data_IF_347280518985
#
_entry.id   IF_347280518985
#
_cell.length_a   1.000
_cell.length_b   1.000
_cell.length_c   1.000
_cell.angle_alpha   90.00
_cell.angle_beta   90.00
_cell.angle_gamma   90.00
#
_symmetry.space_group_name_H-M   'P 1'
#
loop_
_entity.id
_entity.type
_entity.pdbx_description
1 polymer ?
#
# COMPACT_ATOMS: atom_id res chain seq x y z
N UNK A 1 -6.19 11.53 -20.50
CA UNK A 1 -5.57 12.15 -19.38
C UNK A 1 -4.76 12.65 -19.55
N UNK A 2 -4.87 13.64 -19.86
CA UNK A 2 -3.46 14.93 -20.30
C UNK A 2 -2.61 14.83 -19.37
N UNK A 3 -1.46 14.97 -20.06
CA UNK A 3 -0.20 14.89 -19.62
C UNK A 3 0.10 16.01 -18.65
N UNK A 4 -0.10 15.86 -17.34
CA UNK A 4 0.07 17.21 -16.52
C UNK A 4 1.60 17.83 -16.73
N UNK A 5 2.21 16.80 -17.24
CA UNK A 5 4.10 17.74 -17.60
C UNK A 5 3.61 18.54 -18.83
N UNK A 6 3.10 17.82 -19.94
CA UNK A 6 2.75 18.45 -21.01
C UNK A 6 1.82 19.75 -20.89
N UNK A 7 0.92 19.80 -20.02
CA UNK A 7 0.05 21.01 -19.50
C UNK A 7 1.13 22.32 -18.78
N UNK A 8 1.76 21.64 -18.00
CA UNK A 8 2.98 22.46 -17.10
C UNK A 8 3.73 23.45 -18.70
N UNK A 9 4.42 22.57 -19.04
CA UNK A 9 4.94 23.41 -20.48
C UNK A 9 4.03 24.23 -21.52
N UNK A 10 3.24 24.05 -21.42
CA UNK A 10 2.08 24.71 -22.24
C UNK A 10 1.91 25.75 -21.51
N UNK A 11 1.60 25.90 -20.37
CA UNK A 11 1.22 26.98 -19.43
C UNK A 11 2.50 27.68 -18.97
N UNK A 12 3.75 27.10 -19.43
CA UNK A 12 4.54 28.67 -19.07
C UNK A 12 5.28 28.95 -20.34
N UNK A 13 4.95 28.46 -21.56
CA UNK A 13 4.46 29.27 -22.87
C UNK A 13 3.23 30.14 -22.59
N UNK A 14 2.19 30.18 -22.69
CA UNK A 14 1.66 30.97 -22.25
C UNK A 14 1.73 32.26 -21.39
N UNK A 15 2.75 32.01 -20.54
CA UNK A 15 2.89 32.66 -19.08
C UNK A 15 3.94 33.51 -19.56
N UNK A 16 4.37 33.31 -20.56
CA UNK A 16 5.84 33.54 -21.43
C UNK A 16 5.52 34.56 -22.14
N UNK A 17 4.47 34.33 -22.97
CA UNK A 17 3.71 35.00 -24.19
C UNK A 17 2.92 36.45 -23.96
N UNK A 18 2.50 36.06 -22.33
CA UNK A 18 1.79 36.73 -21.86
C UNK A 18 2.66 37.85 -21.06
N UNK A 19 3.77 37.74 -20.74
CA UNK A 19 4.71 38.59 -20.03
C UNK A 19 5.57 38.88 -21.04
N UNK A 20 5.78 38.60 -22.06
CA UNK A 20 6.03 39.15 -23.73
C UNK A 20 5.68 39.87 -23.87
N UNK A 21 4.06 40.11 -24.45
CA UNK A 21 2.94 41.02 -24.94
C UNK A 21 2.91 42.28 -24.09
N UNK A 22 3.05 41.88 -22.81
CA UNK A 22 2.97 43.07 -21.85
C UNK A 22 3.94 44.06 -21.61
N UNK A 23 5.08 43.81 -21.43
CA UNK A 23 6.16 44.25 -21.20
C UNK A 23 7.21 44.62 -22.49
N UNK A 24 7.00 44.02 -23.39
CA UNK A 24 8.11 44.20 -24.95
C UNK A 24 7.36 44.40 -26.13
N UNK A 25 5.94 44.23 -26.53
CA UNK A 25 5.47 44.35 -27.53
C UNK A 25 5.19 45.60 -28.34
N UNK A 26 6.17 46.99 -27.37
CA UNK A 26 6.46 48.10 -27.75
C UNK A 26 7.47 47.98 -28.89
N UNK A 27 8.64 46.57 -28.59
CA UNK A 27 9.95 46.43 -29.48
C UNK A 27 9.50 46.31 -30.93
N UNK A 28 8.38 45.58 -31.03
CA UNK A 28 7.91 45.82 -32.46
C UNK A 28 7.58 45.96 -33.64
N UNK A 29 7.38 47.49 -32.88
CA UNK A 29 7.22 49.02 -33.58
C UNK A 29 8.30 49.55 -33.52
N UNK A 30 9.66 49.26 -32.76
CA UNK A 30 11.24 50.44 -32.61
C UNK A 30 11.77 49.92 -33.97
N UNK A 31 12.92 50.14 -34.38
CA UNK A 31 14.19 50.44 -35.29
C UNK A 31 14.76 49.04 -35.67
N UNK A 32 15.11 48.12 -34.77
CA UNK A 32 15.21 46.85 -34.91
C UNK A 32 14.00 45.63 -34.55
N UNK A 33 12.86 46.26 -35.48
CA UNK A 33 11.95 45.19 -36.12
C UNK A 33 12.49 43.76 -36.08
N UNK A 34 13.50 43.55 -37.39
CA UNK A 34 14.36 42.68 -37.21
C UNK A 34 15.33 41.65 -36.56
N UNK A 35 15.25 42.22 -35.11
CA UNK A 35 15.95 41.54 -34.03
C UNK A 35 15.35 41.14 -33.25
N UNK A 36 13.89 41.42 -33.30
CA UNK A 36 12.78 41.01 -31.97
C UNK A 36 12.41 39.88 -31.79
N UNK A 37 12.58 38.78 -33.02
CA UNK A 37 12.49 37.22 -32.95
C UNK A 37 13.37 36.85 -31.95
N UNK A 38 14.51 37.24 -32.78
CA UNK A 38 16.07 36.60 -32.05
C UNK A 38 16.15 36.88 -30.65
N UNK A 39 15.80 38.29 -29.74
CA UNK A 39 15.52 38.88 -28.54
C UNK A 39 14.35 38.30 -28.10
N UNK A 40 13.10 37.88 -28.50
CA UNK A 40 11.89 37.06 -28.03
C UNK A 40 12.56 35.44 -27.35
N UNK A 41 13.47 34.93 -28.96
CA UNK A 41 13.75 33.39 -28.35
C UNK A 41 14.97 33.65 -27.51
N UNK A 42 15.92 34.80 -26.91
CA UNK A 42 16.88 34.29 -26.51
C UNK A 42 16.20 34.78 -24.91
N UNK A 43 15.62 35.10 -24.51
CA UNK A 43 14.65 35.67 -23.58
C UNK A 43 13.18 34.31 -22.73
N UNK A 44 13.20 33.55 -24.17
CA UNK A 44 12.00 32.06 -24.04
C UNK A 44 13.09 31.32 -23.62
N UNK A 45 14.41 30.74 -24.12
CA UNK A 45 15.72 29.94 -23.69
C UNK A 45 16.13 30.33 -21.95
N UNK A 46 15.96 31.46 -21.98
CA UNK A 46 16.06 32.16 -20.64
C UNK A 46 14.71 31.81 -19.15
N UNK A 47 13.69 31.81 -19.72
CA UNK A 47 12.59 31.39 -19.09
C UNK A 47 12.41 30.18 -18.86
N UNK A 48 12.78 29.36 -20.03
CA UNK A 48 12.29 28.12 -19.71
C UNK A 48 13.67 27.21 -19.20
N UNK A 49 14.46 28.01 -19.03
CA UNK A 49 15.75 27.71 -18.13
C UNK A 49 15.49 27.93 -16.87
N UNK A 50 14.86 28.61 -16.43
CA UNK A 50 14.28 28.92 -14.91
C UNK A 50 13.17 28.32 -14.78
N UNK A 51 12.47 27.93 -15.55
CA UNK A 51 11.10 26.96 -15.43
C UNK A 51 11.77 25.44 -15.21
N UNK A 52 12.80 25.30 -15.68
CA UNK A 52 13.33 23.52 -16.04
C UNK A 52 13.27 22.35 -14.78
N UNK A 53 13.83 23.24 -13.75
CA UNK A 53 13.64 22.87 -12.09
C UNK A 53 12.48 22.40 -11.69
N UNK A 54 11.62 22.96 -12.11
CA UNK A 54 9.78 22.68 -11.83
C UNK A 54 9.32 21.52 -12.59
N UNK A 55 9.40 21.67 -13.66
CA UNK A 55 9.49 20.47 -14.78
C UNK A 55 9.75 18.97 -14.23
N UNK A 56 11.23 19.18 -13.65
CA UNK A 56 11.60 17.72 -13.58
C UNK A 56 11.02 17.74 -12.13
N UNK A 57 10.71 18.92 -11.01
CA UNK A 57 10.54 18.51 -10.29
C UNK A 57 9.00 17.90 -9.94
N UNK A 58 8.35 17.99 -10.88
CA UNK A 58 6.89 17.71 -11.45
C UNK A 58 6.78 15.99 -12.61
N UNK A 59 8.09 16.21 -12.92
CA UNK A 59 8.29 14.36 -13.35
C UNK A 59 8.44 13.92 -12.42
N UNK A 60 9.58 14.17 -11.07
CA UNK A 60 10.00 13.46 -10.13
C UNK A 60 8.64 13.08 -9.05
N UNK A 61 8.16 14.30 -8.96
CA UNK A 61 6.64 13.74 -8.32
C UNK A 61 5.87 13.38 -8.80
N UNK A 62 5.03 12.78 -10.23
CA UNK A 62 4.13 12.32 -10.77
C UNK A 62 5.19 10.53 -10.97
N UNK A 63 6.36 10.21 -10.99
CA UNK A 63 7.07 8.97 -10.45
C UNK A 63 6.81 8.53 -8.88
N UNK A 64 7.15 9.10 -8.35
CA UNK A 64 7.30 9.27 -6.78
C UNK A 64 5.29 8.64 -6.54
N UNK A 65 4.18 9.35 -7.08
CA UNK A 65 2.99 9.28 -7.13
C UNK A 65 2.68 7.57 -8.11
N UNK A 66 3.07 7.39 -8.85
CA UNK A 66 3.07 6.37 -9.34
C UNK A 66 3.76 5.08 -8.63
N UNK A 67 4.85 4.95 -7.95
CA UNK A 67 5.26 4.26 -7.36
C UNK A 67 4.71 4.05 -5.56
N UNK A 68 3.82 4.97 -5.18
CA UNK A 68 3.17 5.28 -3.83
C UNK A 68 2.36 4.20 -4.14
N UNK A 69 1.15 4.41 -5.47
CA UNK A 69 -0.02 3.86 -6.01
C UNK A 69 0.06 2.41 -6.06
N UNK A 70 0.87 1.63 -6.64
CA UNK A 70 1.68 0.61 -6.47
C UNK A 70 1.51 0.00 -5.76
N UNK A 71 2.60 0.24 -4.88
CA UNK A 71 2.75 -0.15 -3.00
C UNK A 71 1.47 -0.42 -2.21
N UNK A 72 0.69 0.66 -2.49
CA UNK A 72 -0.30 0.65 -1.80
C UNK A 72 -1.74 -0.38 -2.33
N UNK A 73 -1.40 -0.71 -3.57
CA UNK A 73 -2.15 -1.13 -4.16
C UNK A 73 -1.87 -3.22 -3.81
N UNK A 74 -0.07 -3.04 -3.68
CA UNK A 74 0.50 -4.58 -3.50
C UNK A 74 -0.35 -4.76 -1.94
N UNK A 75 -0.40 -3.77 -0.75
CA UNK A 75 -0.82 -3.99 0.22
C UNK A 75 -2.23 -4.11 0.57
N UNK A 76 -2.89 -3.85 -0.32
CA UNK A 76 -4.09 -4.15 0.05
C UNK A 76 -4.57 -5.52 -0.44
N UNK A 77 -3.86 -5.83 -1.75
CA UNK A 77 -4.28 -6.92 -2.41
C UNK A 77 -3.58 -8.25 -1.36
N UNK A 78 -2.43 -7.87 -0.82
CA UNK A 78 -1.98 -9.31 0.22
C UNK A 78 -2.92 -8.87 1.68
N UNK A 79 -3.31 -7.78 1.98
CA UNK A 79 -4.44 -7.41 3.09
C UNK A 79 -5.68 -8.55 3.22
N UNK A 80 -6.10 -8.27 1.53
CA UNK A 80 -7.50 -9.45 1.01
C UNK A 80 -6.91 -10.75 1.61
N UNK A 81 -5.68 -11.29 0.84
CA UNK A 81 -5.44 -12.70 1.35
C UNK A 81 -5.10 -12.88 2.37
N UNK A 82 -4.48 -12.11 3.58
CA UNK A 82 -4.49 -12.67 4.52
C UNK A 82 -5.73 -12.79 5.41
N UNK A 83 -6.94 -11.55 5.08
CA UNK A 83 -8.24 -11.76 5.64
C UNK A 83 -9.06 -12.99 5.21
N UNK A 84 -9.05 -13.40 3.77
CA UNK A 84 -9.23 -14.53 3.43
C UNK A 84 -9.13 -16.08 4.21
N UNK A 85 -7.86 -15.69 4.25
CA UNK A 85 -6.83 -17.00 5.33
C UNK A 85 -7.27 -16.84 6.71
N UNK A 86 -7.61 -15.89 7.60
CA UNK A 86 -7.86 -15.75 8.84
C UNK A 86 -9.44 -16.18 8.58
N UNK A 87 -10.04 -16.01 7.87
CA UNK A 87 -11.35 -16.56 7.90
C UNK A 87 -12.09 -17.82 7.43
N UNK A 88 -11.06 -18.39 7.03
CA UNK A 88 -10.69 -19.87 6.61
C UNK A 88 -10.13 -20.60 8.13
N UNK A 89 -9.41 -20.08 8.97
CA UNK A 89 -8.71 -20.65 10.25
C UNK A 89 -9.34 -20.32 11.23
N UNK A 90 -10.33 -19.38 11.36
CA UNK A 90 -11.17 -19.04 12.55
C UNK A 90 -12.35 -20.08 12.92
N UNK A 91 -13.11 -20.69 11.94
CA UNK A 91 -14.00 -21.78 12.08
C UNK A 91 -13.15 -22.81 12.78
N UNK A 92 -11.41 -23.22 12.39
CA UNK A 92 -11.19 -24.79 12.39
C UNK A 92 -11.03 -24.78 13.79
N UNK A 93 -11.81 -26.12 14.42
CA UNK A 93 -12.12 -26.66 15.27
C UNK A 93 -10.71 -27.72 15.66
N UNK A 94 -10.19 -27.99 17.27
CA UNK A 94 -9.30 -29.03 17.17
C UNK A 94 -10.56 -29.75 17.93
N UNK A 95 -10.26 -31.74 17.43
CA UNK A 95 -10.79 -32.46 17.83
C UNK A 95 -10.03 -33.27 19.10
N UNK A 96 -10.46 -33.98 19.90
CA UNK A 96 -9.27 -34.23 20.74
C UNK A 96 -9.99 -35.28 21.06
N UNK A 97 -9.29 -36.55 21.98
CA UNK A 97 -9.69 -38.06 21.93
C UNK A 97 -10.75 -37.76 23.20
N UNK A 98 -11.89 -38.88 23.03
CA UNK A 98 -12.74 -38.61 23.85
C UNK A 98 -12.55 -39.75 25.05
N UNK A 99 -13.13 -39.07 26.58
CA UNK A 99 -12.55 -39.34 27.74
C UNK A 99 -12.80 -40.69 28.06
N UNK A 100 -11.64 -41.65 28.74
CA UNK A 100 -11.98 -43.30 28.90
C UNK A 100 -12.84 -43.58 30.25
N UNK A 101 -13.66 -44.17 29.84
CA UNK A 101 -14.13 -44.76 31.24
C UNK A 101 -13.73 -45.93 31.79
N UNK A 102 -13.41 -45.71 32.92
CA UNK A 102 -12.84 -47.07 33.89
C UNK A 102 -14.07 -47.74 34.73
N UNK A 103 -14.21 -48.27 34.76
CA UNK A 103 -15.36 -49.06 35.86
C UNK A 103 -15.09 -48.97 37.51
N UNK A 104 -15.58 -48.46 38.68
CA UNK A 104 -15.22 -48.20 40.06
C UNK A 104 -14.64 -49.99 40.72
N UNK A 105 -14.60 -51.06 39.93
CA UNK A 105 -14.21 -52.42 40.29
C UNK A 105 -13.34 -52.95 39.83
N UNK A 106 -12.58 -52.03 39.28
CA UNK A 106 -10.72 -51.62 38.82
C UNK A 106 -10.20 -50.51 39.48
N UNK A 107 -10.58 -50.40 40.64
CA UNK A 107 -10.56 -48.95 41.50
C UNK A 107 -8.92 -49.82 41.96
N UNK A 108 -7.84 -48.65 41.86
CA UNK A 108 -6.41 -49.17 42.47
C UNK A 108 -5.65 -50.34 41.47
N UNK A 109 -6.31 -50.93 39.79
CA UNK A 109 -5.52 -51.24 39.10
C UNK A 109 -4.90 -50.45 38.23
N UNK A 110 -3.97 -51.04 37.42
CA UNK A 110 -3.15 -50.75 36.37
C UNK A 110 -3.75 -49.54 35.32
N UNK A 111 -5.20 -50.19 34.56
CA UNK A 111 -6.05 -49.91 34.12
C UNK A 111 -6.76 -48.96 34.21
N UNK A 112 -7.02 -48.50 35.64
CA UNK A 112 -7.31 -47.22 36.56
C UNK A 112 -6.96 -46.07 36.11
N UNK A 113 -5.33 -46.32 36.86
CA UNK A 113 -4.08 -45.71 36.70
C UNK A 113 -3.84 -44.80 35.47
N UNK A 114 -3.96 -45.66 34.51
CA UNK A 114 -3.69 -45.42 33.34
C UNK A 114 -4.99 -44.74 32.86
N UNK A 115 -6.36 -44.80 32.88
CA UNK A 115 -7.11 -44.39 32.49
C UNK A 115 -7.29 -42.74 33.19
N UNK A 116 -6.79 -42.48 34.61
CA UNK A 116 -6.57 -41.03 34.97
C UNK A 116 -5.65 -40.27 34.19
N UNK A 117 -4.81 -40.86 34.02
CA UNK A 117 -3.47 -40.20 33.67
C UNK A 117 -3.66 -39.81 31.71
N UNK A 118 -4.87 -40.73 31.61
CA UNK A 118 -4.84 -40.44 29.66
C UNK A 118 -5.82 -39.13 30.00
N UNK A 119 -6.81 -39.28 31.09
CA UNK A 119 -8.24 -38.13 31.11
C UNK A 119 -6.93 -36.88 31.36
N UNK A 120 -6.16 -37.06 32.69
CA UNK A 120 -5.41 -35.67 32.92
C UNK A 120 -4.94 -35.37 32.19
N UNK A 121 -4.46 -36.31 30.89
CA UNK A 121 -3.55 -35.47 29.84
C UNK A 121 -4.56 -34.59 28.70
N UNK A 122 -5.65 -35.26 28.63
CA UNK A 122 -6.49 -34.82 27.40
C UNK A 122 -7.36 -33.50 28.35
N UNK A 123 -7.73 -33.01 29.48
CA UNK A 123 -7.78 -32.05 30.01
C UNK A 123 -6.91 -31.06 29.96
N UNK A 124 -5.72 -31.56 30.08
CA UNK A 124 -4.17 -30.37 30.39
C UNK A 124 -4.05 -29.51 28.92
N UNK A 125 -4.76 -30.75 27.67
CA UNK A 125 -4.47 -30.48 26.22
C UNK A 125 -5.54 -29.47 26.09
N UNK A 126 -6.83 -29.69 26.57
CA UNK A 126 -7.64 -28.78 25.54
C UNK A 126 -8.00 -27.29 26.91
N UNK A 127 -7.29 -27.46 27.84
CA UNK A 127 -6.73 -26.31 28.73
C UNK A 127 -5.68 -25.37 28.00
N UNK A 128 -4.60 -26.19 28.10
CA UNK A 128 -3.55 -25.50 26.81
C UNK A 128 -4.27 -24.61 25.66
N UNK A 129 -5.25 -25.15 24.74
CA UNK A 129 -5.78 -24.96 23.47
C UNK A 129 -6.34 -24.12 23.73
N UNK A 130 -7.59 -23.94 24.78
CA UNK A 130 -8.20 -22.69 25.03
C UNK A 130 -7.39 -21.32 25.46
N UNK A 131 -6.32 -21.53 26.48
CA UNK A 131 -5.64 -21.03 26.99
C UNK A 131 -4.83 -19.72 25.73
N UNK A 132 -4.72 -20.65 24.69
CA UNK A 132 -3.96 -20.27 23.38
C UNK A 132 -5.06 -19.43 22.21
N UNK A 133 -6.60 -19.37 23.01
CA UNK A 133 -7.43 -19.23 21.84
C UNK A 133 -8.18 -20.02 20.84
N UNK A 134 -7.65 -21.31 20.92
CA UNK A 134 -8.19 -22.41 19.85
C UNK A 134 -9.33 -23.20 20.15
N UNK A 135 -10.33 -23.29 19.33
CA UNK A 135 -11.32 -23.63 19.48
C UNK A 135 -11.18 -25.22 19.56
N UNK A 136 -12.02 -25.69 20.79
CA UNK A 136 -11.90 -27.12 20.90
C UNK A 136 -13.59 -27.97 20.80
N UNK A 137 -13.44 -28.82 19.51
CA UNK A 137 -14.73 -30.01 19.85
C UNK A 137 -14.53 -30.71 20.72
N UNK A 138 -15.35 -30.20 21.50
CA UNK A 138 -16.35 -31.45 22.70
C UNK A 138 -16.85 -32.83 22.39
N UNK A 139 -16.71 -33.91 21.80
CA UNK A 139 -17.78 -34.93 21.80
C UNK A 139 -18.22 -35.31 22.40
#
# INVERSE_FOLDING_TARGET
MTDITELARERLKEKFDAWWEREYKHLESSKYTDAVPHIKYGFWMAYQAGGAELVEALEKAKGMEAYWKVQCRGITDHCEVLQARIAELEPRTVKLPAERFCPAEYAGSQLWSETEVWNKAITACADALRADGIKVEVE
#
